data_IF_031274732482
#
_entry.id   IF_031274732482
#
_cell.length_a   1.000
_cell.length_b   1.000
_cell.length_c   1.000
_cell.angle_alpha   90.00
_cell.angle_beta   90.00
_cell.angle_gamma   90.00
#
_symmetry.space_group_name_H-M   'P 1'
#
loop_
_entity.id
_entity.type
_entity.pdbx_description
1 polymer ?
#
# COMPACT_ATOMS: atom_id res chain seq x y z
N UNK A 1 10.89 27.11 -13.09
CA UNK A 1 10.50 26.99 -11.57
C UNK A 1 10.06 25.36 -11.08
N UNK A 2 11.48 24.75 -10.70
CA UNK A 2 11.39 23.70 -10.40
C UNK A 2 11.39 23.15 -9.21
N UNK A 3 10.70 22.65 -8.40
CA UNK A 3 10.24 21.89 -7.11
C UNK A 3 11.13 21.13 -6.50
N UNK A 4 11.37 21.27 -5.03
CA UNK A 4 12.09 19.87 -4.71
C UNK A 4 11.30 18.57 -4.34
N UNK A 5 11.65 17.42 -4.85
CA UNK A 5 11.22 16.62 -4.39
C UNK A 5 11.63 16.31 -3.26
N UNK A 6 10.46 16.02 -2.18
CA UNK A 6 10.50 15.32 -0.55
C UNK A 6 11.21 14.41 -0.11
N UNK A 7 12.19 13.89 0.39
CA UNK A 7 12.89 12.83 0.89
C UNK A 7 12.07 12.18 2.13
N UNK A 8 11.05 11.67 1.91
CA UNK A 8 10.47 10.74 2.88
C UNK A 8 11.36 10.53 4.35
N UNK A 9 11.23 9.58 5.20
CA UNK A 9 11.36 8.99 6.54
C UNK A 9 12.27 8.21 6.45
N UNK A 10 13.59 8.69 6.66
CA UNK A 10 14.52 6.89 6.89
C UNK A 10 13.86 6.53 8.11
N UNK A 11 14.23 4.49 8.10
CA UNK A 11 13.95 3.96 9.12
C UNK A 11 14.92 2.72 8.74
N UNK A 12 15.97 2.39 9.36
CA UNK A 12 16.11 1.93 10.51
C UNK A 12 16.73 0.06 9.61
N UNK A 13 18.45 -0.04 9.07
CA UNK A 13 18.67 -1.21 9.91
C UNK A 13 18.37 -2.56 10.29
N UNK A 14 18.29 -3.11 8.88
CA UNK A 14 18.48 -4.66 8.61
C UNK A 14 18.93 -5.01 7.81
N UNK A 15 20.53 -5.38 7.69
CA UNK A 15 21.02 -6.25 6.77
C UNK A 15 21.31 -5.82 5.05
N UNK A 16 21.80 -5.94 4.51
CA UNK A 16 21.89 -5.08 2.97
C UNK A 16 20.85 -5.85 1.98
N UNK A 17 19.32 -5.99 2.69
CA UNK A 17 18.14 -6.08 1.97
C UNK A 17 18.28 -4.93 1.17
N UNK A 18 18.41 -4.85 -0.77
CA UNK A 18 17.84 -3.62 -0.97
C UNK A 18 16.29 -3.29 -0.84
N UNK A 19 16.28 -2.28 -0.38
CA UNK A 19 14.77 -2.10 -0.15
C UNK A 19 13.80 -2.55 -1.21
N UNK A 20 12.49 -2.45 -0.79
CA UNK A 20 11.75 -2.43 -2.29
C UNK A 20 11.38 -1.65 -2.48
N UNK A 21 11.38 -1.23 -4.12
CA UNK A 21 10.69 -0.01 -4.31
C UNK A 21 9.15 0.39 -4.66
N UNK A 22 8.85 1.45 -4.63
CA UNK A 22 7.29 1.96 -3.67
C UNK A 22 6.02 0.88 -4.47
N UNK A 23 6.78 0.63 -6.40
CA UNK A 23 5.97 -0.29 -6.38
C UNK A 23 5.92 -1.85 -6.14
N UNK A 24 7.35 -2.04 -5.94
CA UNK A 24 6.99 -3.35 -4.89
C UNK A 24 6.25 -3.70 -3.86
N UNK A 25 6.39 -2.44 -3.05
CA UNK A 25 5.80 -3.00 -2.06
C UNK A 25 4.34 -2.42 -1.91
N UNK A 26 3.72 -1.84 -2.86
CA UNK A 26 2.18 -1.54 -3.77
C UNK A 26 1.57 -3.07 -3.93
N UNK A 27 3.15 -4.02 -5.10
CA UNK A 27 2.02 -5.34 -5.17
C UNK A 27 2.59 -6.26 -3.29
N UNK A 28 3.12 -6.13 -3.12
CA UNK A 28 3.08 -6.86 -1.69
C UNK A 28 2.34 -6.41 -0.84
N UNK A 29 1.47 -5.31 -0.77
CA UNK A 29 0.60 -4.98 0.05
C UNK A 29 -0.68 -5.89 -0.37
N UNK A 30 -1.06 -5.79 -1.66
CA UNK A 30 -2.27 -6.53 -2.42
C UNK A 30 -2.11 -8.03 -2.08
N UNK A 31 -0.60 -8.38 -2.70
CA UNK A 31 -0.80 -9.88 -1.98
C UNK A 31 -1.22 -10.20 -0.90
N UNK A 32 -0.69 -9.71 0.35
CA UNK A 32 -1.25 -9.42 1.53
C UNK A 32 -2.94 -9.46 1.63
N UNK A 33 -3.05 -9.01 0.86
CA UNK A 33 -4.69 -8.53 1.02
C UNK A 33 -5.19 -9.45 0.16
N UNK A 34 -4.60 -11.14 -0.36
CA UNK A 34 -5.23 -11.90 -0.77
C UNK A 34 -5.85 -11.56 -2.57
N UNK A 35 -5.19 -10.93 -3.01
CA UNK A 35 -6.14 -9.99 -4.37
C UNK A 35 -4.94 -11.12 -5.37
N UNK A 36 -5.36 -11.41 -6.21
CA UNK A 36 -4.78 -12.62 -7.67
C UNK A 36 -4.17 -10.89 -8.42
N UNK A 37 -2.93 -11.82 -9.32
CA UNK A 37 -2.17 -11.24 -10.01
C UNK A 37 -3.11 -10.62 -11.42
N UNK A 38 -4.47 -10.69 -11.03
CA UNK A 38 -5.23 -9.87 -12.48
C UNK A 38 -5.45 -8.68 -11.76
N UNK A 39 -5.93 -8.85 -10.82
CA UNK A 39 -6.78 -7.89 -9.78
C UNK A 39 -5.44 -6.79 -9.21
N UNK A 40 -4.50 -7.08 -8.85
CA UNK A 40 -3.50 -6.23 -9.06
C UNK A 40 -2.92 -5.39 -9.85
N UNK A 41 -2.97 -6.27 -11.39
CA UNK A 41 -2.50 -5.14 -12.21
C UNK A 41 -3.82 -4.67 -12.59
N UNK A 42 -4.91 -4.47 -12.60
CA UNK A 42 -6.11 -4.12 -12.65
C UNK A 42 -5.78 -2.79 -11.98
N UNK A 43 -5.64 -2.99 -10.56
CA UNK A 43 -5.24 -1.63 -9.58
C UNK A 43 -4.48 -0.69 -9.76
N UNK A 44 -3.13 -1.70 -10.56
CA UNK A 44 -1.78 -0.93 -10.49
C UNK A 44 -1.64 -0.49 -12.06
N UNK A 45 -2.48 -0.76 -12.44
CA UNK A 45 -2.04 0.07 -14.19
C UNK A 45 -1.15 -1.17 -14.84
N UNK A 46 -0.82 -1.94 -14.43
CA UNK A 46 0.27 -2.86 -14.84
C UNK A 46 -0.28 -3.89 -15.99
N UNK A 47 0.20 -4.74 -16.79
CA UNK A 47 -0.05 -5.64 -17.10
C UNK A 47 -0.21 -6.90 -16.45
N UNK A 48 -0.83 -8.36 -16.72
CA UNK A 48 -0.28 -9.35 -15.44
C UNK A 48 0.80 -9.89 -15.14
N UNK A 49 1.72 -10.50 -16.71
CA UNK A 49 2.84 -10.15 -16.80
C UNK A 49 4.21 -9.14 -16.09
N UNK A 50 3.86 -7.74 -15.97
CA UNK A 50 4.60 -7.23 -15.16
C UNK A 50 4.40 -7.26 -13.64
N UNK A 51 3.17 -7.58 -13.33
CA UNK A 51 3.11 -7.98 -11.72
C UNK A 51 4.07 -9.26 -11.99
N UNK A 52 3.72 -10.26 -12.38
CA UNK A 52 4.52 -11.58 -12.35
C UNK A 52 5.62 -11.28 -11.90
N UNK A 53 6.64 -10.55 -13.22
CA UNK A 53 8.52 -9.82 -12.75
C UNK A 53 8.27 -9.32 -11.67
N UNK A 54 7.42 -8.80 -11.20
CA UNK A 54 7.20 -7.66 -10.06
C UNK A 54 7.73 -8.77 -8.92
N UNK A 55 6.59 -9.47 -8.79
CA UNK A 55 6.71 -10.43 -7.65
C UNK A 55 7.94 -11.35 -7.70
N UNK A 56 8.45 -12.30 -8.32
CA UNK A 56 9.32 -12.51 -8.92
C UNK A 56 10.88 -12.17 -7.94
N UNK A 57 10.86 -10.27 -8.48
CA UNK A 57 11.59 -9.34 -8.03
C UNK A 57 11.79 -9.31 -6.20
N UNK A 58 10.45 -9.19 -5.90
CA UNK A 58 10.02 -8.96 -4.60
C UNK A 58 10.74 -10.46 -3.23
N UNK A 59 10.15 -11.53 -4.04
CA UNK A 59 10.43 -12.77 -3.70
C UNK A 59 11.81 -12.82 -3.25
N UNK A 60 12.96 -12.29 -4.55
CA UNK A 60 14.48 -12.58 -4.59
C UNK A 60 14.69 -11.49 -3.86
N UNK A 61 14.19 -9.89 -3.43
CA UNK A 61 14.42 -9.04 -2.09
C UNK A 61 14.26 -9.56 -1.18
N UNK A 62 13.64 -10.24 -0.57
CA UNK A 62 13.59 -10.59 0.33
C UNK A 62 13.86 -11.71 1.03
N UNK A 63 14.52 -13.00 -0.01
CA UNK A 63 14.69 -14.18 0.08
C UNK A 63 13.65 -15.18 0.29
N UNK A 64 12.51 -14.80 -0.01
CA UNK A 64 11.47 -15.69 0.01
C UNK A 64 11.24 -17.02 -0.70
N UNK A 65 10.77 -17.69 -0.20
CA UNK A 65 10.43 -19.00 -0.73
C UNK A 65 9.10 -18.85 -1.73
N UNK A 66 7.76 -18.06 -1.13
CA UNK A 66 6.99 -18.61 -1.63
C UNK A 66 5.94 -16.90 -1.59
N UNK A 67 5.27 -16.79 -1.98
CA UNK A 67 4.24 -14.94 -1.34
C UNK A 67 3.91 -14.91 -0.19
N UNK A 68 3.53 -15.94 0.59
CA UNK A 68 3.26 -16.22 1.86
C UNK A 68 3.87 -15.90 2.67
N UNK A 69 5.30 -16.57 2.36
CA UNK A 69 6.71 -16.37 3.16
C UNK A 69 7.54 -14.70 2.70
N UNK A 70 7.18 -14.40 1.84
CA UNK A 70 7.43 -12.82 1.74
C UNK A 70 6.55 -11.92 2.14
N UNK A 71 5.52 -12.17 2.44
CA UNK A 71 4.47 -11.38 3.12
C UNK A 71 4.63 -11.57 4.68
N UNK A 72 4.73 -12.69 5.03
CA UNK A 72 5.71 -13.01 6.39
C UNK A 72 6.54 -12.56 6.79
N UNK A 73 8.01 -12.51 5.84
CA UNK A 73 9.25 -12.10 6.49
C UNK A 73 8.79 -10.23 6.17
N UNK A 74 8.13 -10.07 5.62
CA UNK A 74 7.92 -7.97 5.27
C UNK A 74 7.02 -7.84 6.76
N UNK A 75 6.20 -8.38 7.13
CA UNK A 75 5.62 -8.59 8.30
C UNK A 75 6.69 -8.45 9.68
N UNK A 76 7.05 -9.24 9.49
CA UNK A 76 8.57 -9.42 10.41
C UNK A 76 9.41 -8.11 10.92
N UNK A 77 9.95 -8.11 9.27
CA UNK A 77 10.98 -6.69 8.89
C UNK A 77 9.98 -5.52 9.45
N UNK A 78 8.87 -5.19 9.60
CA UNK A 78 8.09 -4.06 9.76
C UNK A 78 7.53 -3.20 8.61
N UNK A 79 7.95 -4.05 7.03
CA UNK A 79 7.76 -3.40 5.96
C UNK A 79 6.16 -3.42 5.83
N UNK A 80 5.39 -4.34 5.94
CA UNK A 80 4.20 -4.53 6.40
C UNK A 80 3.44 -4.54 7.51
N UNK A 81 2.25 -3.72 8.00
CA UNK A 81 1.69 -4.11 8.87
C UNK A 81 0.26 -4.21 8.91
N UNK A 82 -0.02 -5.17 8.72
CA UNK A 82 -1.13 -5.92 8.20
C UNK A 82 -2.04 -5.90 9.02
N UNK A 83 -1.88 -5.37 10.62
CA UNK A 83 -2.72 -4.64 11.64
C UNK A 83 -3.34 -3.80 11.23
N UNK A 84 -2.41 -2.24 10.53
CA UNK A 84 -3.03 -1.04 10.22
C UNK A 84 -3.66 -1.33 8.68
N UNK A 85 -5.09 -0.54 9.68
CA UNK A 85 -6.05 -0.25 8.79
C UNK A 85 -6.06 0.23 7.39
N UNK A 86 -6.12 0.25 6.11
CA UNK A 86 -5.68 1.20 5.32
C UNK A 86 -6.82 1.24 3.90
N UNK A 87 -7.17 2.03 3.77
CA UNK A 87 -8.10 2.18 2.07
C UNK A 87 -9.37 2.30 2.62
N UNK A 88 -9.58 2.40 3.85
CA UNK A 88 -10.85 3.46 4.28
C UNK A 88 -10.71 4.66 5.06
N UNK A 89 -12.04 5.61 5.60
CA UNK A 89 -11.64 6.72 6.21
C UNK A 89 -11.56 6.48 7.52
N UNK A 90 -11.64 5.30 8.13
CA UNK A 90 -11.09 4.62 9.40
C UNK A 90 -9.56 4.63 9.50
N UNK A 91 -8.80 4.07 8.30
CA UNK A 91 -7.09 4.06 8.18
C UNK A 91 -6.63 5.54 7.83
N UNK A 92 -7.57 6.37 7.41
CA UNK A 92 -7.13 8.28 7.14
C UNK A 92 -7.71 8.61 8.44
N UNK A 93 -8.53 8.64 9.24
CA UNK A 93 -8.33 8.95 10.60
C UNK A 93 -7.19 8.23 11.35
N UNK A 94 -6.86 7.14 11.45
CA UNK A 94 -5.75 6.22 12.38
C UNK A 94 -4.44 7.15 11.75
N UNK A 95 -4.22 7.88 10.78
CA UNK A 95 -3.13 8.15 10.34
C UNK A 95 -2.86 10.01 10.68
N UNK A 96 -4.30 10.50 10.61
CA UNK A 96 -4.09 11.49 11.11
C UNK A 96 -4.02 11.63 12.60
N UNK A 97 -4.42 10.50 13.67
CA UNK A 97 -4.27 10.71 14.45
C UNK A 97 -2.77 9.95 14.95
N UNK A 98 -1.98 9.62 14.25
CA UNK A 98 -0.73 9.26 14.66
C UNK A 98 0.32 10.19 13.79
N UNK A 99 -0.18 11.16 13.62
CA UNK A 99 0.83 12.57 12.76
C UNK A 99 1.27 11.80 11.85
N UNK A 100 1.22 10.57 11.19
CA UNK A 100 1.89 10.19 9.80
C UNK A 100 1.37 10.62 8.92
N UNK A 101 1.94 11.05 7.29
CA UNK A 101 1.20 11.50 5.97
C UNK A 101 0.12 10.35 5.74
N UNK A 102 -1.34 10.22 5.71
CA UNK A 102 -2.01 9.05 4.96
C UNK A 102 -1.45 8.95 3.63
N UNK A 103 -1.50 7.40 3.11
CA UNK A 103 -0.76 6.99 2.15
C UNK A 103 -2.28 7.09 0.96
N UNK A 104 -1.97 6.78 -0.05
CA UNK A 104 -2.90 7.11 -1.36
C UNK A 104 -3.83 6.29 -1.13
N UNK A 105 -3.70 5.69 -0.64
CA UNK A 105 -5.32 4.77 -0.37
C UNK A 105 -6.26 4.80 0.73
N UNK A 106 -5.50 5.54 1.88
CA UNK A 106 -6.19 6.51 2.95
C UNK A 106 -6.89 7.57 2.25
N UNK A 107 -6.37 8.11 1.39
CA UNK A 107 -6.58 9.32 0.45
C UNK A 107 -7.76 9.34 -0.65
N UNK A 108 -7.71 7.68 -1.17
CA UNK A 108 -8.71 7.92 -1.75
C UNK A 108 -9.66 6.76 -1.40
N UNK A 109 -9.83 6.65 0.44
CA UNK A 109 -11.06 6.20 1.16
C UNK A 109 -11.91 7.36 1.59
N UNK A 110 -10.95 8.36 2.47
CA UNK A 110 -11.48 9.47 2.25
C UNK A 110 -12.16 10.50 1.34
N UNK A 111 -11.73 10.31 0.21
CA UNK A 111 -12.62 11.10 -1.05
C UNK A 111 -13.70 10.27 -1.32
N UNK A 112 -13.93 8.69 -0.94
CA UNK A 112 -15.11 8.18 -1.68
C UNK A 112 -16.67 8.57 0.06
N UNK A 113 -15.17 8.27 0.84
CA UNK A 113 -16.21 8.52 2.44
C UNK A 113 -16.88 10.09 2.49
N UNK A 114 -16.32 11.19 1.78
CA UNK A 114 -16.88 12.46 1.58
C UNK A 114 -17.63 13.04 0.58
N UNK A 115 -17.90 12.03 -0.55
CA UNK A 115 -18.46 11.75 -2.19
C UNK A 115 -19.85 10.94 -1.39
N UNK A 116 -19.94 9.96 -0.45
CA UNK A 116 -21.25 9.36 -0.29
C UNK A 116 -21.44 10.54 0.92
N UNK A 117 -20.91 11.00 2.12
CA UNK A 117 -21.35 11.68 2.76
C UNK A 117 -22.06 13.15 2.33
N UNK A 118 -21.81 13.57 1.28
CA UNK A 118 -22.74 14.88 0.73
C UNK A 118 -24.02 14.04 -0.40
N UNK A 119 -23.57 12.70 -0.74
CA UNK A 119 -24.63 11.73 -1.67
C UNK A 119 -26.03 12.11 -0.71
N UNK A 120 -25.34 11.52 0.52
CA UNK A 120 -26.61 11.18 1.96
C UNK A 120 -27.25 12.32 2.32
N UNK A 121 -26.59 13.36 2.40
CA UNK A 121 -26.93 15.06 3.14
C UNK A 121 -28.00 15.29 2.20
N UNK A 122 -27.76 15.11 0.53
CA UNK A 122 -28.24 15.75 -0.56
C UNK A 122 -29.28 14.59 -0.31
N UNK A 123 -29.91 13.68 -0.21
CA UNK A 123 -30.57 12.95 -0.39
C UNK A 123 -31.64 12.90 0.98
N UNK A 124 -31.32 13.40 2.28
CA UNK A 124 -31.97 13.16 3.17
C UNK A 124 -33.01 14.96 3.26
N UNK A 125 -32.36 15.64 2.04
CA UNK A 125 -32.56 17.33 2.37
C UNK A 125 -33.91 17.06 1.11
N UNK A 126 -34.04 15.82 0.32
CA UNK A 126 -35.10 15.92 -0.45
C UNK A 126 -36.09 14.90 0.03
#
# INVERSE_FOLDING_TARGET
MTAPVQAGPTSSSVGPVRPLTQQELAVLQYVSEGLTYLEIAERTGYSRNGVLKTSTRILRKLDAKSQAHAVFLACQAGILDPKRRHGDHAGFAAHQYRGEEPCDRCWDGEREYRRERRAARKANAA
#
